data_IF_581903341675
#
_entry.id   IF_581903341675
#
_cell.length_a   1.000
_cell.length_b   1.000
_cell.length_c   1.000
_cell.angle_alpha   90.00
_cell.angle_beta   90.00
_cell.angle_gamma   90.00
#
_symmetry.space_group_name_H-M   'P 1'
#
loop_
_entity.id
_entity.type
_entity.pdbx_description
1 polymer ?
#
# COMPACT_ATOMS: atom_id res chain seq x y z
N UNK A 1 -15.10 -7.85 6.76
CA UNK A 1 -15.13 -8.13 5.70
C UNK A 1 -14.21 -8.18 4.56
N UNK A 2 -13.90 -8.67 4.17
CA UNK A 2 -12.40 -9.59 3.24
C UNK A 2 -13.33 -8.80 1.98
N UNK A 3 -12.90 -7.90 1.36
CA UNK A 3 -13.20 -7.16 0.04
C UNK A 3 -12.68 -8.37 -1.53
N UNK A 4 -11.57 -9.15 -1.07
CA UNK A 4 -10.64 -9.94 -1.97
C UNK A 4 -10.10 -10.63 -1.24
N UNK A 5 -9.68 -11.94 -1.80
CA UNK A 5 -8.83 -12.87 -1.41
C UNK A 5 -7.28 -12.29 -1.41
N UNK A 6 -6.47 -12.39 -0.63
CA UNK A 6 -4.45 -12.85 -1.28
C UNK A 6 -4.56 -13.75 -2.61
N UNK A 7 -5.50 -15.04 -2.32
CA UNK A 7 -5.04 -15.56 -3.43
C UNK A 7 -5.45 -15.30 -4.71
N UNK A 8 -6.44 -14.62 -4.86
CA UNK A 8 -7.19 -14.11 -6.04
C UNK A 8 -6.56 -12.44 -6.28
N UNK A 9 -5.98 -11.87 -5.76
CA UNK A 9 -5.18 -10.55 -5.53
C UNK A 9 -3.66 -10.97 -6.72
N UNK A 10 -3.35 -11.93 -5.93
CA UNK A 10 -1.99 -12.81 -6.29
C UNK A 10 -2.22 -13.12 -8.43
N UNK A 11 -3.22 -13.87 -7.84
CA UNK A 11 -3.76 -14.54 -9.25
C UNK A 11 -4.01 -13.46 -10.09
N UNK A 12 -4.81 -12.17 -10.16
CA UNK A 12 -4.96 -10.85 -10.71
C UNK A 12 -3.65 -10.28 -11.33
N UNK A 13 -2.50 -10.12 -9.74
CA UNK A 13 -1.21 -9.46 -10.50
C UNK A 13 -0.16 -10.49 -11.36
N UNK A 14 -0.12 -11.94 -11.48
CA UNK A 14 0.54 -12.89 -12.34
C UNK A 14 -0.16 -12.63 -13.89
N UNK A 15 -1.90 -12.25 -13.58
CA UNK A 15 -2.03 -12.01 -15.33
C UNK A 15 -2.20 -10.62 -15.95
N UNK A 16 -1.48 -9.78 -15.39
CA UNK A 16 -1.10 -8.75 -15.65
C UNK A 16 -0.36 -8.62 -17.25
N UNK A 17 -0.55 -7.53 -17.58
CA UNK A 17 0.17 -7.28 -18.78
C UNK A 17 1.57 -7.10 -18.74
N UNK A 18 2.77 -8.03 -19.42
CA UNK A 18 3.97 -8.10 -19.06
C UNK A 18 4.89 -6.90 -19.40
N UNK A 19 4.63 -5.44 -19.70
CA UNK A 19 5.09 -4.29 -19.58
C UNK A 19 4.68 -3.60 -18.15
N UNK A 20 3.10 -4.25 -17.82
CA UNK A 20 2.66 -3.90 -16.55
C UNK A 20 3.31 -3.47 -15.33
N UNK A 21 3.37 -2.58 -14.34
CA UNK A 21 4.15 -2.54 -13.39
C UNK A 21 2.76 -2.33 -12.57
N UNK A 22 2.90 -2.88 -11.25
CA UNK A 22 1.90 -2.49 -9.96
C UNK A 22 2.09 -2.17 -8.83
N UNK A 23 1.76 -1.10 -8.34
CA UNK A 23 2.25 -0.65 -7.34
C UNK A 23 0.82 -0.73 -6.28
N UNK A 24 1.28 -1.60 -5.59
CA UNK A 24 0.21 -1.51 -4.07
C UNK A 24 0.43 -0.72 -3.23
N UNK A 25 0.17 0.04 -2.63
CA UNK A 25 -0.09 0.72 -1.17
C UNK A 25 -1.26 0.13 0.05
N UNK A 26 -0.91 0.46 0.92
CA UNK A 26 -1.86 -0.04 2.56
C UNK A 26 -1.11 0.19 3.27
N UNK A 27 -1.37 0.14 4.75
CA UNK A 27 -0.91 -0.15 6.19
C UNK A 27 -1.05 -1.61 6.21
N UNK A 28 -0.22 -2.33 6.81
CA UNK A 28 -0.28 -3.92 7.23
C UNK A 28 -0.59 -4.90 5.87
N UNK A 29 -0.01 -4.72 5.21
CA UNK A 29 0.48 -6.01 4.00
C UNK A 29 0.34 -7.29 4.81
N UNK A 30 -0.28 -8.00 4.33
CA UNK A 30 0.21 -9.29 4.67
C UNK A 30 1.49 -9.87 3.82
N UNK A 31 2.09 -10.66 5.07
CA UNK A 31 3.46 -11.24 4.41
C UNK A 31 3.54 -12.42 3.93
N UNK A 32 2.32 -13.00 3.22
CA UNK A 32 2.29 -13.21 1.85
C UNK A 32 2.59 -12.53 0.62
N UNK A 33 2.02 -11.31 0.35
CA UNK A 33 2.56 -10.15 -0.44
C UNK A 33 3.74 -9.67 -0.35
N UNK A 34 4.06 -9.32 0.97
CA UNK A 34 5.25 -8.97 0.93
C UNK A 34 6.63 -9.57 0.64
N UNK A 35 6.41 -11.29 0.40
CA UNK A 35 6.71 -12.00 0.03
C UNK A 35 7.12 -12.09 -1.33
N UNK A 36 5.76 -12.00 -2.05
CA UNK A 36 5.58 -11.91 -3.80
C UNK A 36 6.19 -10.69 -4.46
N UNK A 37 6.79 -9.80 -3.45
CA UNK A 37 6.65 -8.06 -3.85
C UNK A 37 8.54 -8.17 -4.60
N UNK A 38 8.56 -7.72 -6.00
CA UNK A 38 9.57 -7.74 -6.33
C UNK A 38 10.83 -6.32 -5.28
N UNK A 39 9.72 -5.47 -4.83
CA UNK A 39 10.00 -4.23 -3.93
C UNK A 39 8.83 -3.85 -3.28
N UNK A 40 9.88 -3.46 -1.73
CA UNK A 40 8.87 -3.57 -0.47
C UNK A 40 9.54 -2.30 -0.22
N UNK A 41 8.56 -1.08 0.24
CA UNK A 41 9.28 0.09 1.05
C UNK A 41 8.18 -0.01 2.29
N UNK A 42 9.12 0.16 3.40
CA UNK A 42 8.06 0.46 4.65
C UNK A 42 8.44 1.57 4.85
N UNK A 43 7.26 2.20 5.15
CA UNK A 43 6.76 4.27 4.96
C UNK A 43 6.81 4.33 7.26
N UNK A 44 7.61 4.24 7.61
CA UNK A 44 7.50 4.47 8.97
C UNK A 44 7.41 5.80 9.18
N UNK A 45 6.36 6.29 10.29
CA UNK A 45 5.58 7.52 10.25
C UNK A 45 6.60 7.85 11.83
N UNK A 46 7.70 8.66 11.48
CA UNK A 46 8.87 9.50 12.74
C UNK A 46 8.43 10.09 13.17
N UNK A 47 7.75 11.18 12.08
CA UNK A 47 6.91 12.12 12.27
C UNK A 47 5.87 13.01 11.73
N UNK A 48 4.56 12.77 12.10
CA UNK A 48 3.48 13.71 11.57
C UNK A 48 2.80 15.10 12.19
N UNK A 49 2.70 15.84 12.12
CA UNK A 49 1.79 17.17 12.02
C UNK A 49 0.48 16.56 13.14
N UNK A 50 0.07 16.39 12.25
CA UNK A 50 -1.31 15.84 12.91
C UNK A 50 -1.39 15.67 14.18
N UNK A 51 -0.95 14.36 14.63
CA UNK A 51 -0.94 13.49 15.91
C UNK A 51 0.01 15.09 16.61
N UNK A 52 1.10 15.41 16.88
CA UNK A 52 1.86 16.69 17.09
C UNK A 52 1.06 17.77 17.43
N UNK A 53 0.61 18.50 16.27
CA UNK A 53 0.52 19.94 16.49
C UNK A 53 -1.12 19.80 15.79
N UNK A 54 -2.02 19.15 15.84
CA UNK A 54 -3.29 19.39 15.11
C UNK A 54 -3.93 19.82 14.31
N UNK A 55 -2.39 19.68 13.43
CA UNK A 55 -2.73 20.29 11.55
C UNK A 55 -4.13 19.51 10.93
N UNK A 56 -4.57 19.75 10.70
CA UNK A 56 -5.80 19.05 10.30
C UNK A 56 -5.58 19.14 8.39
N UNK A 57 -6.01 18.49 7.44
CA UNK A 57 -5.51 17.92 5.85
C UNK A 57 -5.70 19.30 5.03
N UNK A 58 -5.01 19.73 4.21
CA UNK A 58 -4.42 20.49 3.51
C UNK A 58 -5.12 20.25 2.43
N UNK A 59 -5.11 20.77 1.17
CA UNK A 59 -5.79 20.76 -0.27
C UNK A 59 -3.74 20.86 -1.03
N UNK A 60 -3.87 20.14 -1.88
CA UNK A 60 -2.93 19.67 -2.02
C UNK A 60 -1.76 18.98 -1.60
N UNK A 61 -1.93 18.39 -0.51
CA UNK A 61 -1.29 17.63 0.56
C UNK A 61 -1.92 16.79 1.30
N UNK A 62 -2.59 16.59 1.76
CA UNK A 62 -3.17 15.63 2.53
C UNK A 62 -5.11 14.87 1.59
N UNK A 63 -5.25 15.93 1.22
CA UNK A 63 -6.92 15.68 0.70
C UNK A 63 -7.01 15.53 -0.66
#
# INVERSE_FOLDING_TARGET
MELISIEELIKALDNRATKTEVVLTGRYAPQRLIDYADLVTDMQEVKHYYANKGLLSREGIDR
#
